data_IF_259878483787
#
_entry.id   IF_259878483787
#
_cell.length_a   1.000
_cell.length_b   1.000
_cell.length_c   1.000
_cell.angle_alpha   90.00
_cell.angle_beta   90.00
_cell.angle_gamma   90.00
#
_symmetry.space_group_name_H-M   'P 1'
#
loop_
_entity.id
_entity.type
_entity.pdbx_description
1 polymer ?
#
# COMPACT_ATOMS: atom_id res chain seq x y z
N UNK A 1 13.16 34.05 -76.39
CA UNK A 1 12.09 32.47 -75.48
C UNK A 1 12.64 31.68 -75.18
N UNK A 2 12.94 31.11 -74.22
CA UNK A 2 13.22 29.85 -73.20
C UNK A 2 13.48 30.65 -72.00
N UNK A 3 12.33 30.00 -71.21
CA UNK A 3 12.15 30.41 -69.86
C UNK A 3 12.89 29.08 -68.98
N UNK A 4 13.94 29.70 -67.90
CA UNK A 4 14.12 29.00 -67.04
C UNK A 4 13.73 28.87 -65.91
N UNK A 5 13.50 27.68 -65.86
CA UNK A 5 13.13 27.05 -64.30
C UNK A 5 14.10 27.41 -63.45
N UNK A 6 14.15 27.75 -62.29
CA UNK A 6 14.99 27.62 -61.27
C UNK A 6 14.14 26.85 -59.94
N UNK A 7 14.38 26.12 -59.54
CA UNK A 7 14.19 25.13 -58.43
C UNK A 7 15.10 24.64 -57.43
N UNK A 8 15.49 25.54 -56.36
CA UNK A 8 16.69 25.61 -55.58
C UNK A 8 15.85 25.10 -54.45
N UNK A 9 16.09 23.92 -54.55
CA UNK A 9 16.43 22.90 -53.24
C UNK A 9 15.71 23.69 -52.15
N UNK A 10 14.88 23.03 -51.41
CA UNK A 10 14.77 23.50 -49.17
C UNK A 10 14.32 22.19 -49.75
N UNK A 11 15.17 21.32 -48.36
CA UNK A 11 14.93 20.29 -47.93
C UNK A 11 16.31 19.48 -47.57
N UNK A 12 16.54 20.22 -46.19
CA UNK A 12 17.09 19.64 -45.13
C UNK A 12 16.46 20.17 -43.98
N UNK A 13 15.63 20.79 -43.50
CA UNK A 13 15.14 21.37 -42.19
C UNK A 13 14.41 20.49 -41.33
N UNK A 14 13.57 19.39 -42.09
CA UNK A 14 12.60 18.92 -41.80
C UNK A 14 12.66 17.55 -41.26
N UNK A 15 13.99 16.79 -41.00
CA UNK A 15 14.53 15.37 -40.81
C UNK A 15 15.32 15.28 -39.47
N UNK A 16 15.39 16.61 -38.95
CA UNK A 16 15.86 16.67 -37.21
C UNK A 16 15.21 17.02 -36.65
N UNK A 17 13.60 17.17 -36.87
CA UNK A 17 12.41 17.42 -35.87
C UNK A 17 11.93 15.90 -35.66
N UNK A 18 11.76 15.35 -36.65
CA UNK A 18 10.87 14.07 -36.45
C UNK A 18 11.92 13.17 -36.19
N UNK A 19 12.84 12.81 -36.02
CA UNK A 19 13.85 11.90 -35.26
C UNK A 19 13.93 13.08 -33.85
N UNK A 20 13.62 13.70 -33.10
CA UNK A 20 13.56 14.09 -31.94
C UNK A 20 11.79 13.85 -31.37
N UNK A 21 11.28 13.68 -32.24
CA UNK A 21 9.78 13.64 -31.76
C UNK A 21 9.56 12.25 -31.74
N UNK A 22 10.20 11.41 -32.51
CA UNK A 22 10.17 10.08 -32.61
C UNK A 22 10.75 9.53 -31.33
N UNK A 23 11.98 9.89 -30.50
CA UNK A 23 12.62 9.75 -29.60
C UNK A 23 11.66 9.39 -28.34
N UNK A 24 10.86 11.02 -28.46
CA UNK A 24 10.22 11.20 -27.28
C UNK A 24 9.10 10.76 -26.94
N UNK A 25 8.26 10.15 -28.20
CA UNK A 25 7.09 8.76 -28.55
C UNK A 25 7.76 8.00 -28.30
N UNK A 26 8.95 7.13 -28.67
CA UNK A 26 9.48 6.12 -27.58
C UNK A 26 9.55 6.44 -26.00
N UNK A 27 10.54 7.09 -26.02
CA UNK A 27 10.01 7.21 -24.20
C UNK A 27 9.22 7.47 -23.65
N UNK A 28 7.52 7.93 -24.19
CA UNK A 28 6.83 8.10 -23.19
C UNK A 28 6.23 6.93 -23.53
N UNK A 29 6.31 5.61 -24.99
CA UNK A 29 5.51 4.61 -24.89
C UNK A 29 6.40 3.83 -24.08
N UNK A 30 6.94 3.91 -23.68
CA UNK A 30 8.36 3.28 -22.64
C UNK A 30 8.12 3.58 -20.92
N UNK A 31 7.86 4.43 -20.69
CA UNK A 31 7.03 5.01 -19.19
C UNK A 31 5.85 4.24 -19.34
N UNK A 32 4.97 4.83 -20.24
CA UNK A 32 3.94 4.23 -20.49
C UNK A 32 3.68 2.28 -20.30
N UNK A 33 4.88 1.84 -20.79
CA UNK A 33 4.03 0.41 -21.04
C UNK A 33 4.53 -0.76 -20.02
N UNK A 34 3.86 -1.32 -19.32
CA UNK A 34 4.29 -2.49 -18.25
C UNK A 34 5.23 -3.35 -18.97
N UNK A 35 6.46 -3.47 -18.31
CA UNK A 35 7.66 -4.50 -19.24
C UNK A 35 7.10 -6.16 -19.39
N UNK A 36 7.28 -6.45 -20.21
CA UNK A 36 6.54 -7.79 -20.62
C UNK A 36 6.37 -8.85 -19.34
N UNK A 37 7.49 -9.00 -18.62
CA UNK A 37 7.62 -9.88 -17.87
C UNK A 37 6.57 -9.56 -16.47
N UNK A 38 6.48 -8.68 -16.15
CA UNK A 38 5.42 -7.75 -15.31
C UNK A 38 4.02 -8.39 -15.93
N UNK A 39 3.81 -7.86 -16.96
CA UNK A 39 2.75 -8.78 -17.68
C UNK A 39 2.22 -9.87 -17.30
N UNK A 40 3.48 -10.91 -17.91
CA UNK A 40 3.48 -12.25 -17.92
C UNK A 40 3.27 -12.93 -16.36
N UNK A 41 3.70 -12.33 -15.76
CA UNK A 41 3.51 -12.25 -13.86
C UNK A 41 2.06 -12.57 -13.39
N UNK A 42 2.19 -10.79 -14.10
CA UNK A 42 0.23 -10.62 -13.79
C UNK A 42 -1.20 -11.41 -13.87
N UNK A 43 -0.47 -12.15 -15.37
CA UNK A 43 -1.70 -12.87 -15.89
C UNK A 43 -1.35 -14.40 -15.63
N UNK A 44 -0.07 -14.85 -14.82
CA UNK A 44 -0.23 -15.79 -14.25
C UNK A 44 -0.69 -16.01 -12.86
N UNK A 45 -0.81 -14.94 -12.12
CA UNK A 45 -1.05 -14.90 -10.96
C UNK A 45 -2.85 -15.00 -11.46
N UNK A 46 -3.15 -13.80 -11.92
CA UNK A 46 -4.59 -13.59 -12.45
C UNK A 46 -5.25 -15.18 -12.79
N UNK A 47 -4.68 -16.16 -13.35
CA UNK A 47 -4.92 -17.47 -13.87
C UNK A 47 -5.04 -18.52 -12.72
N UNK A 48 -3.81 -17.94 -11.82
CA UNK A 48 -3.85 -18.85 -10.19
C UNK A 48 -4.71 -18.67 -9.44
N UNK A 49 -5.49 -17.40 -9.48
CA UNK A 49 -6.81 -16.49 -8.81
C UNK A 49 -8.13 -18.07 -9.15
N UNK A 50 -7.65 -17.07 -10.87
CA UNK A 50 -9.09 -18.06 -11.42
C UNK A 50 -9.49 -19.11 -11.16
N UNK A 51 -8.04 -20.50 -11.29
CA UNK A 51 -7.96 -21.77 -11.05
C UNK A 51 -8.64 -21.83 -9.80
N UNK A 52 -8.24 -21.02 -8.68
CA UNK A 52 -8.71 -21.33 -7.29
C UNK A 52 -10.24 -21.27 -6.39
N UNK A 53 -10.83 -20.19 -7.48
CA UNK A 53 -12.20 -19.30 -7.38
C UNK A 53 -12.56 -20.80 -8.09
N UNK A 54 -12.68 -21.46 -9.26
CA UNK A 54 -13.36 -21.71 -9.88
C UNK A 54 -13.21 -23.42 -9.41
N UNK A 55 -12.22 -23.82 -9.01
CA UNK A 55 -11.76 -25.22 -7.71
C UNK A 55 -12.97 -25.61 -6.70
N UNK A 56 -13.31 -23.87 -5.97
CA UNK A 56 -13.74 -24.33 -5.07
C UNK A 56 -12.62 -24.44 -3.83
N UNK A 57 -12.08 -24.00 -4.37
CA UNK A 57 -10.45 -23.96 -3.00
C UNK A 57 -10.68 -22.72 -2.45
N UNK A 58 -11.23 -22.80 -1.30
CA UNK A 58 -10.69 -21.20 -0.36
C UNK A 58 -9.55 -20.82 -0.82
N UNK A 59 -8.99 -19.55 -1.33
CA UNK A 59 -8.14 -18.96 -0.87
C UNK A 59 -7.40 -19.13 0.47
N UNK A 60 -6.84 -20.18 1.14
CA UNK A 60 -5.72 -19.93 2.18
C UNK A 60 -4.97 -18.62 1.89
N UNK A 61 -5.38 -17.41 2.00
CA UNK A 61 -4.51 -16.68 1.79
C UNK A 61 -3.28 -16.68 2.68
N UNK A 62 -2.04 -17.67 1.53
CA UNK A 62 -0.86 -17.45 2.03
C UNK A 62 -0.40 -16.30 2.09
N UNK A 63 -0.91 -15.19 3.53
CA UNK A 63 -0.46 -14.53 4.04
C UNK A 63 1.21 -14.50 3.89
N UNK A 64 2.07 -14.02 2.95
CA UNK A 64 3.26 -13.57 3.33
C UNK A 64 3.52 -13.02 4.28
N UNK A 65 3.45 -13.93 5.28
CA UNK A 65 4.06 -13.51 6.71
C UNK A 65 5.32 -12.61 6.60
N UNK A 66 5.44 -11.39 6.12
CA UNK A 66 6.09 -10.52 6.23
C UNK A 66 6.84 -10.84 8.10
N UNK A 67 7.78 -11.26 7.64
CA UNK A 67 8.68 -11.36 9.26
C UNK A 67 8.56 -9.70 9.99
N UNK A 68 7.59 -8.99 10.64
CA UNK A 68 7.43 -8.20 11.39
C UNK A 68 8.58 -7.49 12.06
N UNK A 69 9.41 -6.93 11.89
CA UNK A 69 10.56 -6.95 12.76
C UNK A 69 9.74 -5.70 14.00
N UNK A 70 9.49 -6.56 14.86
CA UNK A 70 8.66 -6.04 16.65
C UNK A 70 9.92 -4.65 17.14
N UNK A 71 11.13 -4.72 17.26
CA UNK A 71 11.90 -3.86 17.67
C UNK A 71 12.02 -2.71 17.18
N UNK A 72 12.16 -2.63 15.19
CA UNK A 72 11.96 -1.71 14.22
C UNK A 72 10.88 -0.76 14.51
N UNK A 73 9.39 -1.46 14.38
CA UNK A 73 7.99 -1.04 15.32
C UNK A 73 8.07 -0.17 16.30
N UNK A 74 8.57 -0.80 16.94
CA UNK A 74 8.60 -0.27 18.44
C UNK A 74 9.30 1.01 18.49
N UNK A 75 10.50 1.38 18.18
CA UNK A 75 11.55 2.20 17.54
C UNK A 75 10.59 3.32 16.92
N UNK A 76 9.89 2.97 15.75
CA UNK A 76 9.52 3.94 15.12
C UNK A 76 7.85 4.72 16.20
N UNK A 77 7.54 3.87 16.79
CA UNK A 77 6.04 4.38 17.64
C UNK A 77 6.45 4.65 18.63
N UNK A 78 7.26 4.27 19.56
CA UNK A 78 8.01 5.06 20.81
C UNK A 78 9.23 5.38 20.45
N UNK A 79 9.77 5.51 19.81
CA UNK A 79 11.20 6.57 19.40
C UNK A 79 11.01 8.01 19.18
N UNK A 80 11.57 8.92 18.25
CA UNK A 80 11.59 9.82 18.47
C UNK A 80 11.12 10.46 16.96
N UNK A 81 10.70 9.34 16.40
CA UNK A 81 10.50 9.51 14.95
C UNK A 81 8.68 9.51 15.15
N UNK A 82 8.33 9.12 16.11
CA UNK A 82 6.94 9.57 16.35
C UNK A 82 5.99 10.68 15.64
N UNK A 83 6.92 11.32 15.76
CA UNK A 83 6.30 12.73 15.47
C UNK A 83 6.08 12.91 13.94
N UNK A 84 6.66 12.50 13.53
CA UNK A 84 7.19 12.52 12.01
C UNK A 84 5.49 11.51 11.22
N UNK A 85 5.26 10.38 12.18
CA UNK A 85 4.09 9.57 11.95
C UNK A 85 2.80 10.55 11.86
N UNK A 86 1.85 10.16 10.48
CA UNK A 86 0.58 10.67 10.42
C UNK A 86 -0.72 9.59 11.80
N UNK A 87 -1.86 10.47 11.85
CA UNK A 87 -2.71 9.24 12.72
C UNK A 87 -2.85 7.93 11.97
N UNK A 88 -3.33 8.10 10.90
CA UNK A 88 -3.18 6.52 10.31
C UNK A 88 -2.09 5.36 10.44
N UNK A 89 -0.80 6.24 9.68
CA UNK A 89 0.19 5.48 9.87
C UNK A 89 0.41 5.00 11.25
N UNK A 90 0.64 5.69 12.59
CA UNK A 90 0.78 5.22 14.05
C UNK A 90 -0.47 4.26 14.51
N UNK A 91 -2.00 4.36 14.23
CA UNK A 91 -2.45 3.38 14.45
C UNK A 91 -2.31 2.40 13.12
N UNK A 92 -1.33 2.27 12.24
CA UNK A 92 -1.61 0.76 11.17
C UNK A 92 -0.19 0.22 11.88
N UNK A 93 0.76 0.60 12.17
CA UNK A 93 1.50 0.37 12.49
C UNK A 93 1.64 -0.10 14.07
N UNK A 94 0.63 0.70 14.86
CA UNK A 94 0.21 -0.24 15.98
C UNK A 94 -0.52 -1.41 16.25
N UNK A 95 -1.43 -1.45 15.03
CA UNK A 95 -2.26 -2.81 15.08
C UNK A 95 -1.45 -3.73 14.60
N UNK A 96 -0.43 -3.61 13.41
CA UNK A 96 0.82 -4.33 12.95
C UNK A 96 1.71 -4.65 14.31
N UNK A 97 1.85 -4.05 15.03
CA UNK A 97 2.85 -4.73 16.26
C UNK A 97 1.39 -5.18 17.11
N UNK A 98 0.47 -4.88 17.44
CA UNK A 98 -0.24 -5.49 18.65
C UNK A 98 -0.39 -7.12 17.90
N UNK A 99 -0.62 -7.25 16.12
CA UNK A 99 -0.61 -9.04 16.19
C UNK A 99 0.53 -9.60 16.22
N UNK A 100 1.94 -8.89 15.88
CA UNK A 100 2.99 -9.52 15.92
C UNK A 100 3.34 -9.85 17.72
N UNK A 101 2.79 -9.35 18.26
CA UNK A 101 3.09 -9.23 19.44
C UNK A 101 2.71 -10.76 20.25
N UNK A 102 0.96 -10.65 19.86
CA UNK A 102 -0.17 -11.81 19.90
C UNK A 102 0.44 -12.72 19.10
N UNK A 103 0.97 -12.74 17.92
CA UNK A 103 1.87 -14.43 17.34
C UNK A 103 2.63 -14.97 18.13
N UNK A 104 3.80 -13.90 18.78
CA UNK A 104 4.54 -14.47 19.89
C UNK A 104 4.25 -14.80 21.03
N UNK A 105 3.03 -14.84 21.43
CA UNK A 105 2.28 -15.31 22.64
C UNK A 105 2.68 -13.77 23.66
N UNK A 106 2.73 -12.74 23.33
CA UNK A 106 3.20 -11.83 24.39
C UNK A 106 1.87 -11.29 24.42
N UNK A 107 1.52 -10.39 25.86
CA UNK A 107 0.64 -9.84 25.92
C UNK A 107 -0.36 -9.27 25.26
N UNK A 108 -1.90 -9.01 24.75
CA UNK A 108 -2.16 -8.04 24.23
C UNK A 108 -2.12 -6.32 24.79
N UNK A 109 -1.20 -5.53 24.08
CA UNK A 109 -1.01 -4.53 24.61
C UNK A 109 -2.15 -3.46 24.33
N UNK A 110 -3.36 -3.66 23.97
CA UNK A 110 -4.82 -3.26 24.17
C UNK A 110 -5.36 -3.40 25.04
N UNK A 111 -4.87 -4.70 26.08
CA UNK A 111 -5.74 -4.93 27.13
C UNK A 111 -5.46 -4.22 28.43
N UNK A 112 -6.23 -3.10 29.09
CA UNK A 112 -5.57 -2.52 29.94
C UNK A 112 -6.31 -2.95 31.29
N UNK A 113 -5.43 -3.57 31.96
CA UNK A 113 -5.78 -3.81 33.36
C UNK A 113 -6.54 -2.41 34.45
N UNK A 114 -7.35 -3.00 34.68
CA UNK A 114 -8.15 -1.98 35.97
C UNK A 114 -7.23 -2.17 37.07
N UNK A 115 -6.43 -1.41 37.50
CA UNK A 115 -5.25 -0.88 38.23
C UNK A 115 -3.80 -1.94 38.57
N UNK A 116 -3.10 -1.40 39.31
CA UNK A 116 -1.71 -2.28 39.33
C UNK A 116 -1.70 -3.51 39.50
N UNK A 117 -2.46 -4.22 40.43
CA UNK A 117 -2.62 -5.80 40.91
C UNK A 117 -3.64 -6.40 40.27
N UNK A 118 -4.46 -5.92 39.81
CA UNK A 118 -5.87 -6.98 39.14
C UNK A 118 -4.81 -7.53 37.68
N UNK A 119 -5.46 -8.77 37.84
CA UNK A 119 -5.32 -9.95 36.14
C UNK A 119 -6.55 -9.20 35.23
N UNK A 120 -6.24 -9.26 34.31
CA UNK A 120 -7.10 -8.80 33.23
C UNK A 120 -8.25 -9.54 32.98
N UNK A 121 -8.98 -9.17 33.32
CA UNK A 121 -10.85 -10.06 32.58
C UNK A 121 -11.19 -10.51 31.55
N UNK A 122 -12.30 -11.82 31.04
CA UNK A 122 -12.74 -11.84 30.30
C UNK A 122 -13.18 -10.94 29.20
N UNK A 123 -13.74 -9.65 30.04
CA UNK A 123 -14.19 -7.92 29.58
C UNK A 123 -13.28 -7.16 29.24
N UNK A 124 -11.93 -7.38 29.55
CA UNK A 124 -10.73 -6.49 29.35
C UNK A 124 -10.54 -6.97 27.66
N UNK A 125 -10.57 -8.18 27.28
CA UNK A 125 -9.80 -8.97 26.22
C UNK A 125 -10.87 -8.44 25.07
N UNK A 126 -12.63 -8.59 25.53
CA UNK A 126 -13.50 -8.19 24.45
C UNK A 126 -13.31 -6.68 23.85
N UNK A 127 -12.95 -5.83 25.03
CA UNK A 127 -13.05 -4.71 24.89
C UNK A 127 -12.11 -4.08 23.91
N UNK A 128 -10.46 -4.47 24.23
CA UNK A 128 -9.12 -4.81 23.08
C UNK A 128 -9.61 -5.15 21.86
N UNK A 129 -10.49 -6.17 22.18
CA UNK A 129 -10.83 -6.80 20.55
C UNK A 129 -11.93 -6.01 19.64
N UNK A 130 -12.74 -5.32 20.39
CA UNK A 130 -13.44 -4.39 19.53
C UNK A 130 -12.59 -2.79 19.20
N UNK A 131 -12.48 -2.31 20.22
CA UNK A 131 -10.76 -1.03 19.89
C UNK A 131 -10.35 -1.51 18.42
N UNK A 132 -9.54 -2.67 18.60
CA UNK A 132 -8.68 -2.95 17.60
C UNK A 132 -9.15 -3.22 16.30
N UNK A 133 -10.59 -3.69 16.42
CA UNK A 133 -11.86 -4.24 15.13
C UNK A 133 -12.20 -2.62 14.78
N UNK A 134 -12.30 -1.78 15.33
CA UNK A 134 -13.04 -0.43 14.77
C UNK A 134 -11.54 0.07 13.92
N UNK A 135 -10.51 0.38 15.42
CA UNK A 135 -9.31 0.72 14.12
C UNK A 135 -9.14 0.41 12.92
N UNK A 136 -9.28 -0.93 13.00
CA UNK A 136 -8.75 -1.74 11.34
C UNK A 136 -9.56 -1.22 10.17
N UNK A 137 -10.75 -1.26 10.87
CA UNK A 137 -11.99 -0.47 9.58
C UNK A 137 -11.85 0.48 9.52
N UNK A 138 -11.03 2.04 10.43
CA UNK A 138 -10.91 2.66 10.02
C UNK A 138 -9.47 2.69 8.96
N UNK A 139 -8.27 2.14 9.40
CA UNK A 139 -7.64 2.10 8.44
C UNK A 139 -7.71 1.38 6.96
N UNK A 140 -8.56 0.49 7.39
CA UNK A 140 -9.28 0.11 5.54
C UNK A 140 -9.98 0.87 4.64
N UNK A 141 -10.99 1.56 5.30
CA UNK A 141 -11.82 2.51 4.74
C UNK A 141 -10.76 3.70 4.10
N UNK A 142 -9.68 4.27 5.19
CA UNK A 142 -9.14 4.89 4.36
C UNK A 142 -7.94 4.90 3.44
N UNK A 143 -7.58 3.62 2.99
CA UNK A 143 -7.31 3.44 2.40
C UNK A 143 -5.76 3.82 1.81
N UNK A 144 -4.78 4.43 2.95
CA UNK A 144 -3.83 5.22 3.01
C UNK A 144 -4.16 7.09 3.09
N UNK A 145 -5.66 7.08 3.02
CA UNK A 145 -5.90 8.93 3.03
C UNK A 145 -5.93 9.02 4.78
N UNK A 146 -5.47 9.80 5.16
CA UNK A 146 -5.25 10.51 6.30
C UNK A 146 -6.45 10.79 6.90
N UNK A 147 -7.11 12.07 5.83
CA UNK A 147 -8.01 12.82 6.04
C UNK A 147 -9.13 11.91 5.87
N UNK A 148 -9.34 10.36 5.58
CA UNK A 148 -10.73 10.01 5.19
C UNK A 148 -10.66 9.60 6.71
N UNK A 149 -8.80 8.66 7.09
CA UNK A 149 -8.81 8.06 8.32
C UNK A 149 -9.44 8.71 9.45
N UNK A 150 -9.22 10.25 9.58
CA UNK A 150 -9.22 11.46 10.76
C UNK A 150 -10.80 11.66 10.93
N UNK A 151 -11.32 11.82 9.82
CA UNK A 151 -13.18 11.35 9.66
C UNK A 151 -14.21 10.77 10.30
N UNK A 152 -13.31 9.14 9.69
CA UNK A 152 -13.54 8.11 10.28
C UNK A 152 -13.32 7.84 11.44
N UNK A 153 -12.44 7.73 12.14
CA UNK A 153 -12.19 7.80 13.77
C UNK A 153 -13.00 8.40 13.99
N UNK A 154 -12.90 10.04 14.27
CA UNK A 154 -13.86 10.81 14.65
C UNK A 154 -15.17 10.76 15.04
N UNK A 155 -15.88 9.97 13.65
CA UNK A 155 -17.04 9.69 13.77
C UNK A 155 -17.79 8.28 14.50
N UNK A 156 -16.82 7.31 14.81
CA UNK A 156 -17.08 6.04 15.89
C UNK A 156 -16.90 6.21 16.98
N UNK A 157 -16.20 7.39 17.59
CA UNK A 157 -15.52 7.78 18.82
C UNK A 157 -17.08 8.69 19.35
N UNK A 158 -17.66 8.90 18.82
CA UNK A 158 -18.91 9.29 19.33
C UNK A 158 -19.94 8.45 19.55
#
# INVERSE_FOLDING_TARGET
>A
MTEEINNAVSGTESQIDTNQDYISALNEMKQNTVPKEAYDKLRADNKKLLDTIVSGQSLEQTEVKEEVDVDALRKELFGKSRRDLSNLEYVDKTLKLRKALMEKGEPDPFVMKAGRTSSPEAEDFKKAERVASVLQECVDIADGNDSVFDNEFQRRLI
#
